data_IF_289194785123
#
_entry.id   IF_289194785123
#
_cell.length_a   1.000
_cell.length_b   1.000
_cell.length_c   1.000
_cell.angle_alpha   90.00
_cell.angle_beta   90.00
_cell.angle_gamma   90.00
#
_symmetry.space_group_name_H-M   'P 1'
#
loop_
_entity.id
_entity.type
_entity.pdbx_description
1 polymer ?
#
# COMPACT_ATOMS: atom_id res chain seq x y z
N UNK A 1 21.09 29.77 15.20
CA UNK A 1 19.68 29.51 14.89
C UNK A 1 20.09 28.79 13.24
N UNK A 2 21.31 28.98 13.06
CA UNK A 2 21.11 28.08 11.36
C UNK A 2 21.47 26.53 11.90
N UNK A 3 21.66 25.70 12.98
CA UNK A 3 22.44 24.59 13.56
C UNK A 3 21.11 23.60 13.47
N UNK A 4 19.82 24.89 14.27
CA UNK A 4 18.65 24.05 14.59
C UNK A 4 17.60 23.25 12.84
N UNK A 5 17.93 24.70 11.70
CA UNK A 5 17.43 24.51 10.63
C UNK A 5 17.80 23.35 9.75
N UNK A 6 19.00 22.91 9.74
CA UNK A 6 20.02 22.15 9.32
C UNK A 6 19.56 20.38 10.23
N UNK A 7 19.65 20.69 11.56
CA UNK A 7 19.09 19.26 11.51
C UNK A 7 17.35 18.84 11.18
N UNK A 8 16.97 19.91 11.55
CA UNK A 8 15.52 19.66 11.06
C UNK A 8 15.25 18.87 9.66
N UNK A 9 15.83 19.76 8.83
CA UNK A 9 16.36 19.09 6.83
C UNK A 9 16.38 17.42 7.28
N UNK A 10 17.60 17.13 8.01
CA UNK A 10 18.26 15.87 8.33
C UNK A 10 17.11 15.27 8.44
N UNK A 11 16.74 15.47 10.05
CA UNK A 11 15.36 14.09 10.55
C UNK A 11 14.32 14.43 9.34
N UNK A 12 14.23 15.18 8.98
CA UNK A 12 12.89 15.31 7.59
C UNK A 12 13.44 14.29 6.23
N UNK A 13 14.60 14.34 6.06
CA UNK A 13 14.95 13.82 5.18
C UNK A 13 15.05 12.03 5.17
N UNK A 14 15.64 12.03 6.76
CA UNK A 14 15.68 10.64 7.08
C UNK A 14 14.22 10.05 7.47
N UNK A 15 13.25 11.03 7.95
CA UNK A 15 12.13 10.70 8.44
C UNK A 15 10.69 9.79 6.86
N UNK A 16 11.62 10.83 5.75
CA UNK A 16 11.10 10.54 4.39
C UNK A 16 11.72 9.55 3.41
N UNK A 17 12.90 9.26 4.07
CA UNK A 17 13.86 7.96 3.72
C UNK A 17 13.40 6.41 4.30
N UNK A 18 12.89 6.40 5.65
CA UNK A 18 12.08 5.55 6.45
C UNK A 18 11.15 5.23 6.19
N UNK A 19 10.39 6.29 5.85
CA UNK A 19 8.61 5.80 5.49
C UNK A 19 8.85 5.27 3.87
N UNK A 20 9.72 5.24 3.25
CA UNK A 20 10.22 4.98 1.70
C UNK A 20 11.10 3.47 1.51
N UNK A 21 11.33 3.19 2.85
CA UNK A 21 12.32 2.39 3.04
C UNK A 21 12.00 1.08 2.44
N UNK A 22 11.06 0.78 2.12
CA UNK A 22 10.44 -0.95 2.13
C UNK A 22 9.78 -0.58 0.28
N UNK A 23 10.70 -1.22 -0.62
CA UNK A 23 10.08 -0.70 -2.01
C UNK A 23 8.97 -2.27 -2.06
N UNK A 24 7.69 -2.14 -1.54
CA UNK A 24 6.78 -3.15 -1.51
C UNK A 24 6.55 -3.57 -3.07
N UNK A 25 6.02 -4.89 -3.31
CA UNK A 25 5.87 -5.36 -4.63
C UNK A 25 4.49 -5.79 -3.96
N UNK A 26 3.11 -5.09 -4.21
CA UNK A 26 1.98 -5.99 -3.93
C UNK A 26 1.36 -7.05 -4.92
N UNK A 27 1.69 -8.09 -4.68
CA UNK A 27 0.82 -8.99 -5.44
C UNK A 27 -0.79 -8.68 -5.85
N UNK A 28 -0.84 -8.08 -7.32
CA UNK A 28 -2.36 -7.77 -7.71
C UNK A 28 -3.03 -9.05 -7.05
N UNK A 29 -4.10 -8.83 -6.54
CA UNK A 29 -4.93 -9.34 -5.43
C UNK A 29 -6.05 -10.42 -6.18
N UNK A 30 -6.05 -9.74 -7.88
CA UNK A 30 -7.14 -9.62 -8.58
C UNK A 30 -7.71 -10.66 -8.55
N UNK A 31 -7.50 -12.20 -8.64
CA UNK A 31 -8.08 -13.26 -8.87
C UNK A 31 -8.12 -14.75 -7.72
N UNK A 32 -8.63 -14.93 -7.51
CA UNK A 32 -8.35 -15.79 -6.25
C UNK A 32 -8.48 -17.51 -6.81
N UNK A 33 -7.62 -18.27 -6.56
CA UNK A 33 -7.43 -19.87 -7.87
C UNK A 33 -8.25 -20.26 -7.18
N UNK A 34 -9.10 -20.47 -6.44
CA UNK A 34 -11.04 -21.11 -6.36
C UNK A 34 -11.71 -20.31 -7.55
N UNK A 35 -11.71 -19.39 -7.36
CA UNK A 35 -13.06 -18.44 -8.60
C UNK A 35 -12.82 -19.38 -10.15
N UNK A 36 -12.06 -19.60 -10.32
CA UNK A 36 -11.54 -20.80 -11.59
C UNK A 36 -12.19 -22.00 -11.25
N UNK A 37 -12.06 -22.42 -10.10
CA UNK A 37 -12.85 -23.94 -9.90
C UNK A 37 -14.08 -23.46 -9.58
N UNK A 38 -14.55 -22.62 -9.50
CA UNK A 38 -16.47 -22.30 -9.68
C UNK A 38 -16.48 -22.12 -11.29
N UNK A 39 -15.81 -21.56 -11.66
CA UNK A 39 -16.65 -21.14 -13.28
C UNK A 39 -16.18 -22.66 -13.38
N UNK A 40 -15.41 -23.47 -13.66
CA UNK A 40 -15.43 -25.01 -14.22
C UNK A 40 -16.22 -25.94 -13.66
N UNK A 41 -16.96 -25.41 -12.54
CA UNK A 41 -17.91 -26.59 -11.45
C UNK A 41 -18.72 -27.12 -12.44
N UNK A 42 -19.30 -28.32 -12.43
CA UNK A 42 -20.62 -29.08 -12.77
C UNK A 42 -21.56 -28.21 -12.54
N UNK A 43 -22.46 -27.89 -14.06
CA UNK A 43 -23.22 -27.13 -14.03
C UNK A 43 -23.68 -25.53 -14.06
N UNK A 44 -22.51 -25.24 -14.16
CA UNK A 44 -22.22 -23.87 -14.17
C UNK A 44 -22.68 -23.25 -15.83
N UNK A 45 -22.09 -24.15 -17.23
CA UNK A 45 -22.33 -23.71 -18.22
C UNK A 45 -23.75 -23.63 -18.41
N UNK A 46 -24.12 -24.86 -18.10
CA UNK A 46 -26.00 -24.96 -17.82
C UNK A 46 -26.83 -23.72 -17.63
N UNK A 47 -26.34 -23.04 -16.34
CA UNK A 47 -26.56 -21.78 -15.64
C UNK A 47 -26.45 -20.40 -16.42
N UNK A 48 -25.03 -20.41 -17.12
CA UNK A 48 -25.06 -19.05 -17.39
C UNK A 48 -25.72 -19.21 -18.53
N UNK A 49 -25.99 -20.36 -19.59
CA UNK A 49 -26.67 -20.53 -20.32
C UNK A 49 -27.97 -20.01 -19.84
N UNK A 50 -28.79 -20.52 -18.56
CA UNK A 50 -30.31 -20.26 -18.73
C UNK A 50 -30.53 -18.82 -18.67
N UNK A 51 -29.47 -17.55 -17.70
CA UNK A 51 -29.23 -16.63 -17.51
C UNK A 51 -29.09 -15.79 -19.23
N UNK A 52 -28.75 -16.25 -19.84
CA UNK A 52 -28.83 -15.51 -21.00
C UNK A 52 -29.73 -15.26 -21.99
N UNK A 53 -30.63 -16.41 -21.64
CA UNK A 53 -32.14 -16.95 -22.44
C UNK A 53 -32.97 -15.68 -22.20
N UNK A 54 -32.65 -14.89 -20.85
CA UNK A 54 -33.98 -13.80 -20.50
C UNK A 54 -33.03 -12.17 -21.10
N UNK A 55 -34.35 -12.33 -22.16
CA UNK A 55 -34.28 -10.83 -23.49
C UNK A 55 -32.84 -10.86 -24.25
N UNK A 56 -33.51 -11.55 -25.32
CA UNK A 56 -31.96 -10.99 -26.53
C UNK A 56 -32.52 -10.20 -27.59
N UNK A 57 -32.12 -9.25 -26.93
CA UNK A 57 -31.74 -8.08 -27.92
C UNK A 57 -31.29 -8.06 -29.49
N UNK A 58 -31.35 -9.41 -29.46
CA UNK A 58 -31.39 -9.60 -30.95
C UNK A 58 -31.50 -8.45 -32.36
N UNK A 59 -32.52 -8.06 -32.08
CA UNK A 59 -32.87 -7.53 -33.40
C UNK A 59 -32.57 -6.39 -33.17
N UNK A 60 -31.65 -5.31 -32.00
CA UNK A 60 -31.05 -4.14 -31.88
C UNK A 60 -29.26 -4.58 -32.72
N UNK A 61 -28.93 -5.85 -31.87
CA UNK A 61 -27.61 -6.39 -32.33
C UNK A 61 -27.53 -6.29 -34.11
N UNK A 62 -28.19 -6.91 -34.83
CA UNK A 62 -28.26 -7.35 -35.72
C UNK A 62 -28.83 -5.60 -36.62
N UNK A 63 -29.09 -4.56 -36.11
CA UNK A 63 -29.17 -3.58 -36.66
C UNK A 63 -27.85 -2.59 -36.45
N UNK A 64 -27.63 -2.77 -35.24
CA UNK A 64 -26.47 -1.98 -34.96
C UNK A 64 -24.89 -3.00 -36.30
N UNK A 65 -24.68 -4.19 -36.23
CA UNK A 65 -24.06 -4.65 -37.11
C UNK A 65 -23.88 -4.22 -38.28
N UNK A 66 -25.14 -4.35 -38.72
CA UNK A 66 -25.01 -4.02 -40.23
C UNK A 66 -24.84 -2.66 -40.70
N UNK A 67 -25.04 -1.88 -39.65
CA UNK A 67 -24.25 -0.07 -39.63
C UNK A 67 -22.68 -0.01 -39.39
N UNK A 68 -22.18 -1.09 -38.70
CA UNK A 68 -20.77 -1.39 -38.45
C UNK A 68 -19.84 -1.14 -39.10
N UNK A 69 -20.40 -1.48 -40.77
CA UNK A 69 -19.19 -1.22 -41.55
C UNK A 69 -18.14 -1.87 -41.34
N UNK A 70 -18.54 -3.33 -40.97
CA UNK A 70 -17.62 -4.10 -40.77
C UNK A 70 -17.63 -5.51 -41.61
N UNK A 71 -17.01 -6.02 -42.41
CA UNK A 71 -17.06 -7.06 -43.32
C UNK A 71 -17.56 -8.09 -42.64
N UNK A 72 -18.21 -9.50 -42.90
CA UNK A 72 -18.34 -11.02 -42.37
C UNK A 72 -18.78 -10.88 -40.88
N UNK A 73 -19.23 -9.61 -39.96
CA UNK A 73 -20.21 -9.36 -39.05
C UNK A 73 -21.30 -10.45 -38.76
N UNK A 74 -21.42 -11.58 -38.42
CA UNK A 74 -22.15 -12.59 -37.93
C UNK A 74 -22.81 -12.96 -36.54
N UNK A 75 -24.00 -12.58 -35.83
CA UNK A 75 -23.92 -13.05 -34.96
C UNK A 75 -23.72 -14.77 -34.40
N UNK A 76 -23.18 -14.92 -33.35
CA UNK A 76 -22.43 -16.50 -33.62
C UNK A 76 -23.94 -17.10 -32.79
N UNK A 77 -24.16 -18.32 -33.19
CA UNK A 77 -25.18 -19.09 -32.29
C UNK A 77 -24.58 -19.21 -30.88
N UNK A 78 -25.52 -19.41 -30.02
CA UNK A 78 -25.32 -19.52 -28.80
C UNK A 78 -24.23 -20.83 -28.48
N UNK A 79 -24.29 -22.23 -29.09
CA UNK A 79 -23.69 -23.31 -29.31
C UNK A 79 -21.92 -23.04 -29.24
N UNK A 80 -21.74 -21.34 -30.37
CA UNK A 80 -20.49 -21.83 -30.74
C UNK A 80 -20.02 -20.83 -29.83
N UNK A 81 -20.27 -20.10 -28.26
CA UNK A 81 -19.85 -19.85 -27.50
C UNK A 81 -19.44 -20.44 -26.41
N UNK A 82 -18.72 -19.81 -25.49
CA UNK A 82 -18.70 -20.52 -24.27
C UNK A 82 -19.17 -19.18 -23.20
N UNK A 83 -20.43 -19.42 -22.35
CA UNK A 83 -20.80 -18.27 -21.73
C UNK A 83 -19.76 -18.11 -20.47
N UNK A 84 -19.13 -18.86 -20.14
CA UNK A 84 -18.21 -18.89 -18.91
C UNK A 84 -16.67 -17.75 -19.72
N UNK A 85 -16.54 -16.30 -18.47
CA UNK A 85 -15.13 -15.70 -18.85
C UNK A 85 -14.41 -16.25 -19.01
N UNK A 86 -13.81 -16.32 -20.13
CA UNK A 86 -12.47 -16.75 -20.49
C UNK A 86 -11.61 -15.83 -20.42
N UNK A 87 -10.70 -15.99 -18.77
CA UNK A 87 -9.40 -14.95 -19.05
C UNK A 87 -8.34 -15.73 -19.65
N UNK A 88 -7.75 -14.62 -20.13
CA UNK A 88 -5.50 -15.20 -20.44
C UNK A 88 -5.22 -16.09 -19.06
N UNK A 89 -5.22 -17.39 -19.88
CA UNK A 89 -4.20 -18.16 -18.89
C UNK A 89 -3.01 -17.72 -18.86
N UNK A 90 -2.35 -17.13 -19.70
CA UNK A 90 -1.30 -16.11 -19.90
C UNK A 90 -0.58 -15.22 -19.16
N UNK A 91 -1.99 -14.68 -18.95
CA UNK A 91 -1.63 -13.92 -17.62
C UNK A 91 -2.08 -13.42 -16.24
N UNK A 92 -1.76 -14.82 -15.74
CA UNK A 92 -2.56 -15.23 -14.16
C UNK A 92 -1.63 -14.97 -13.32
N UNK A 93 -1.89 -14.17 -12.04
CA UNK A 93 -1.24 -13.55 -11.43
C UNK A 93 -0.67 -14.50 -10.67
N UNK A 94 1.00 -14.92 -11.26
CA UNK A 94 1.59 -15.79 -10.09
C UNK A 94 1.23 -15.56 -8.43
N UNK A 95 0.83 -16.84 -8.08
CA UNK A 95 1.63 -16.72 -6.45
C UNK A 95 2.78 -15.64 -5.89
N UNK A 96 3.09 -14.42 -6.78
CA UNK A 96 3.85 -13.70 -6.65
C UNK A 96 3.69 -13.43 -4.85
N UNK A 97 4.77 -14.32 -4.11
CA UNK A 97 4.89 -13.66 -2.34
C UNK A 97 4.73 -11.96 -2.70
N UNK A 98 3.87 -11.37 -1.35
CA UNK A 98 3.88 -10.01 -1.24
C UNK A 98 5.59 -9.98 -0.76
N UNK A 99 6.33 -9.45 -1.49
CA UNK A 99 7.79 -8.75 -1.25
C UNK A 99 8.03 -7.71 -1.24
N UNK A 100 8.83 -7.39 0.00
CA UNK A 100 9.36 -6.21 0.92
C UNK A 100 10.94 -5.97 0.37
N UNK A 101 11.17 -5.29 -0.53
CA UNK A 101 13.04 -5.19 -0.80
C UNK A 101 13.21 -4.20 0.52
N UNK A 102 14.30 -4.06 0.99
CA UNK A 102 14.93 -3.22 2.01
C UNK A 102 15.72 -2.20 1.39
N UNK A 103 15.54 -1.20 0.77
CA UNK A 103 16.37 0.06 -0.09
C UNK A 103 17.30 0.17 0.95
N UNK A 104 17.22 0.50 2.65
CA UNK A 104 17.55 0.89 3.32
C UNK A 104 17.76 2.19 3.59
N UNK A 105 18.91 2.90 4.30
CA UNK A 105 18.81 4.61 4.42
C UNK A 105 20.57 5.19 3.76
N UNK A 106 20.28 6.27 3.12
CA UNK A 106 21.38 6.71 3.19
C UNK A 106 22.43 7.21 3.95
N UNK A 107 23.70 6.45 2.85
CA UNK A 107 24.77 6.99 4.16
C UNK A 107 24.62 8.04 4.93
N UNK A 108 24.66 9.01 4.67
CA UNK A 108 25.05 10.64 5.32
C UNK A 108 23.48 10.65 6.46
N UNK A 109 22.62 9.96 6.46
CA UNK A 109 21.45 10.13 7.07
C UNK A 109 22.07 8.96 8.64
N UNK A 110 22.54 8.13 8.64
CA UNK A 110 22.75 6.90 9.14
C UNK A 110 23.30 6.75 10.82
N UNK A 111 24.00 8.49 10.35
CA UNK A 111 24.05 8.79 12.22
C UNK A 111 23.12 9.27 13.01
N UNK A 112 21.46 9.46 11.99
CA UNK A 112 20.34 9.36 12.72
C UNK A 112 19.93 8.18 12.98
N UNK A 113 20.47 7.18 12.65
CA UNK A 113 19.64 6.46 13.47
C UNK A 113 20.29 5.53 14.90
N UNK A 114 21.55 5.93 14.04
CA UNK A 114 22.87 5.59 15.52
C UNK A 114 22.18 6.14 16.83
N UNK A 115 21.78 7.46 16.34
CA UNK A 115 21.59 8.49 17.53
C UNK A 115 20.62 7.63 17.83
N UNK A 116 19.53 7.79 17.18
CA UNK A 116 17.76 7.21 17.61
C UNK A 116 17.60 6.14 18.83
N UNK A 117 18.72 5.05 18.24
CA UNK A 117 19.01 3.14 18.75
C UNK A 117 19.65 3.93 20.16
N UNK A 118 21.11 4.73 20.15
CA UNK A 118 21.09 5.07 21.54
C UNK A 118 20.24 5.64 22.44
N UNK A 119 19.38 6.53 21.93
CA UNK A 119 18.34 7.21 22.43
C UNK A 119 17.31 6.46 23.39
N UNK A 120 16.75 4.98 21.88
CA UNK A 120 16.18 4.57 22.26
C UNK A 120 16.24 3.77 23.38
N UNK A 121 17.88 3.08 24.26
CA UNK A 121 18.28 2.70 24.97
C UNK A 121 18.12 3.28 26.20
N UNK A 122 18.48 4.74 26.75
CA UNK A 122 18.27 5.27 27.42
C UNK A 122 16.66 5.87 27.73
N UNK A 123 16.27 6.22 27.04
CA UNK A 123 15.15 7.11 26.46
C UNK A 123 14.21 6.11 25.76
N UNK A 124 13.43 5.39 26.18
CA UNK A 124 12.90 4.96 25.00
C UNK A 124 11.41 5.82 24.21
N UNK A 125 10.45 6.34 25.21
CA UNK A 125 9.58 7.07 25.36
C UNK A 125 10.12 8.36 23.91
N UNK A 126 11.34 9.04 24.53
CA UNK A 126 11.71 10.26 23.85
C UNK A 126 11.74 9.63 22.35
N UNK A 127 12.88 8.56 22.28
CA UNK A 127 12.86 8.05 20.44
C UNK A 127 11.95 7.64 20.11
N UNK A 128 10.87 7.36 20.42
CA UNK A 128 9.43 6.89 19.75
C UNK A 128 8.83 8.32 19.52
N UNK A 129 8.91 8.97 20.29
CA UNK A 129 8.25 10.56 19.66
C UNK A 129 9.27 11.22 18.56
N UNK A 130 10.47 11.28 18.96
CA UNK A 130 11.13 11.62 17.24
C UNK A 130 10.95 10.99 16.34
N UNK A 131 10.84 9.74 16.74
CA UNK A 131 10.84 8.89 15.38
C UNK A 131 9.34 8.40 14.72
N UNK A 132 8.29 9.24 15.62
CA UNK A 132 6.91 8.99 15.16
C UNK A 132 6.91 10.43 14.41
N UNK A 133 7.53 11.43 14.90
CA UNK A 133 7.15 12.89 14.43
C UNK A 133 7.23 13.04 12.97
N UNK A 134 8.77 12.37 12.79
CA UNK A 134 9.64 12.31 11.58
C UNK A 134 8.91 11.59 10.64
N UNK A 135 8.64 10.24 10.84
CA UNK A 135 8.32 9.57 9.69
C UNK A 135 6.52 9.17 9.45
N UNK A 136 5.70 9.94 10.30
CA UNK A 136 4.07 9.74 10.04
C UNK A 136 3.77 11.02 9.71
N UNK A 137 2.68 11.17 8.53
CA UNK A 137 2.50 12.41 7.93
C UNK A 137 1.18 12.30 8.79
N UNK A 138 0.52 12.78 10.03
CA UNK A 138 -0.23 13.24 10.97
C UNK A 138 -0.32 14.53 11.94
N UNK A 139 -1.52 15.04 12.79
CA UNK A 139 -1.62 15.46 13.75
C UNK A 139 -0.46 15.39 14.78
N UNK A 140 -0.43 16.28 15.69
CA UNK A 140 0.33 15.80 16.75
C UNK A 140 -0.45 14.67 17.65
N UNK A 141 -1.82 15.04 18.12
CA UNK A 141 -2.91 14.06 18.69
C UNK A 141 -2.64 13.52 18.40
N UNK A 142 -2.96 12.52 17.30
CA UNK A 142 -2.89 11.16 16.47
C UNK A 142 -1.70 10.82 16.67
N UNK A 143 -0.46 11.43 16.15
CA UNK A 143 1.56 11.07 17.11
C UNK A 143 1.38 10.63 18.38
N UNK A 144 0.62 11.74 19.23
CA UNK A 144 0.52 11.04 20.45
C UNK A 144 -0.46 10.12 20.96
N UNK A 145 -1.40 9.61 20.13
CA UNK A 145 -2.02 8.77 20.47
C UNK A 145 -1.51 7.50 20.10
N UNK A 146 -0.69 7.27 18.74
CA UNK A 146 0.03 6.20 18.49
C UNK A 146 1.15 5.71 19.53
N UNK A 147 1.98 6.47 19.76
CA UNK A 147 2.89 6.22 20.69
C UNK A 147 2.70 5.65 21.97
N UNK A 148 1.39 6.45 22.53
CA UNK A 148 0.86 5.81 23.67
C UNK A 148 0.75 4.78 23.51
N UNK A 149 -0.28 4.22 22.74
CA UNK A 149 -0.14 2.48 22.10
C UNK A 149 0.85 2.22 22.15
N UNK A 150 1.77 2.45 21.43
CA UNK A 150 3.13 1.40 20.99
C UNK A 150 3.81 1.37 22.27
N UNK A 151 3.56 2.47 22.83
CA UNK A 151 4.80 2.60 24.80
C UNK A 151 3.75 2.03 25.58
N UNK A 152 2.42 1.44 25.38
CA UNK A 152 1.70 1.25 26.57
C UNK A 152 1.39 1.62 27.74
N UNK A 153 0.72 2.97 27.46
CA UNK A 153 0.21 3.81 28.51
C UNK A 153 -0.09 5.26 27.95
N UNK A 154 -0.57 6.28 28.85
CA UNK A 154 -1.37 7.68 28.24
C UNK A 154 -0.57 8.41 28.25
N UNK A 155 0.09 9.03 26.83
CA UNK A 155 0.49 10.23 26.76
C UNK A 155 -0.17 11.19 26.23
N UNK A 156 -0.11 12.86 27.02
CA UNK A 156 -0.39 13.93 26.85
C UNK A 156 -0.11 14.53 25.29
N UNK A 157 -1.02 15.48 24.49
CA UNK A 157 -0.02 16.18 23.63
C UNK A 157 1.18 17.32 24.10
N UNK A 158 0.72 17.36 25.25
CA UNK A 158 1.39 18.53 25.86
C UNK A 158 2.92 17.93 26.35
N UNK A 159 2.73 16.22 27.03
CA UNK A 159 4.26 15.55 27.00
C UNK A 159 5.07 15.42 26.19
N UNK A 160 3.90 15.02 25.24
CA UNK A 160 4.72 14.67 23.64
C UNK A 160 5.50 15.81 23.25
N UNK A 161 5.13 17.38 22.89
CA UNK A 161 5.33 18.18 22.76
C UNK A 161 7.12 18.43 23.35
N UNK A 162 6.90 18.12 24.66
CA UNK A 162 7.53 18.62 25.84
C UNK A 162 8.73 17.26 25.13
N UNK A 163 8.61 16.31 24.95
CA UNK A 163 9.65 15.20 24.91
C UNK A 163 10.38 15.34 23.26
N UNK A 164 9.49 15.43 22.44
CA UNK A 164 9.96 16.10 20.95
C UNK A 164 11.16 16.74 21.12
N UNK A 165 10.95 18.05 21.84
CA UNK A 165 11.62 18.84 21.72
C UNK A 165 12.97 18.41 22.67
N UNK A 166 12.54 17.68 23.81
CA UNK A 166 13.93 17.12 24.32
C UNK A 166 14.92 16.63 23.38
N UNK A 167 13.99 15.58 23.02
CA UNK A 167 14.42 14.64 21.78
C UNK A 167 15.42 15.03 20.70
N UNK A 168 14.93 16.48 20.43
CA UNK A 168 15.87 17.37 19.02
C UNK A 168 16.95 18.17 19.87
N UNK A 169 16.45 18.75 21.15
CA UNK A 169 17.88 19.00 21.95
C UNK A 169 18.73 17.84 22.37
N UNK A 170 18.85 16.94 22.12
CA UNK A 170 19.15 15.50 22.83
C UNK A 170 20.26 15.04 21.14
N UNK A 171 19.64 15.22 20.03
CA UNK A 171 20.17 15.17 18.89
C UNK A 171 20.95 16.07 18.99
N UNK A 172 20.85 17.40 18.83
CA UNK A 172 21.61 18.31 18.15
C UNK A 172 23.04 18.35 19.37
N UNK A 173 23.14 17.70 20.32
CA UNK A 173 23.71 17.61 20.93
C UNK A 173 24.98 16.70 20.72
N UNK A 174 24.44 15.20 20.20
CA UNK A 174 24.87 13.85 19.29
C UNK A 174 25.50 14.43 17.70
N UNK A 175 24.99 15.30 17.23
CA UNK A 175 25.42 15.81 15.75
C UNK A 175 26.78 16.75 15.98
N UNK A 176 26.88 17.17 17.32
CA UNK A 176 28.13 17.66 17.72
C UNK A 176 29.09 17.32 18.17
N UNK A 177 29.11 15.74 18.42
CA UNK A 177 30.33 15.12 18.97
C UNK A 177 30.72 14.33 17.94
#
# INVERSE_FOLDING_TARGET
>A
MATDDNLTAQLRAWGFAQANRFALTYADRSTHVLEKARDMAPGTRERALRDLVGRDGSSRRRFMAERSGVQGLAMLPTWAVDPIRSSNDADKPHDNPEIAVDVGIPDELRWVERALASMMRQHPLRALVVHTEYTVSASQAVKARMVAEKYGGTLSVWQYRRELQRGVDWMTGAMAA
#
